data_IF_640143637659
#
_entry.id   IF_640143637659
#
_cell.length_a   1.000
_cell.length_b   1.000
_cell.length_c   1.000
_cell.angle_alpha   90.00
_cell.angle_beta   90.00
_cell.angle_gamma   90.00
#
_symmetry.space_group_name_H-M   'P 1'
#
loop_
_entity.id
_entity.type
_entity.pdbx_description
1 polymer ?
#
# COMPACT_ATOMS: atom_id res chain seq x y z
N UNK A 1 4.74 13.61 -16.74
CA UNK A 1 6.11 13.33 -15.39
C UNK A 1 6.97 12.07 -15.19
N UNK A 2 7.54 12.17 -15.22
CA UNK A 2 8.67 11.23 -14.73
C UNK A 2 8.85 10.28 -13.48
N UNK A 3 8.85 9.46 -13.02
CA UNK A 3 7.92 9.19 -11.73
C UNK A 3 9.53 8.93 -10.73
N UNK A 4 10.32 8.92 -11.48
CA UNK A 4 12.27 9.22 -10.54
C UNK A 4 12.14 7.96 -10.08
N UNK A 5 11.42 6.92 -10.10
CA UNK A 5 11.96 5.71 -9.47
C UNK A 5 13.72 4.92 -9.37
N UNK A 6 13.66 5.29 -10.80
CA UNK A 6 14.77 4.82 -11.07
C UNK A 6 15.84 5.66 -11.45
N UNK A 7 17.33 5.85 -10.68
CA UNK A 7 18.56 6.82 -11.21
C UNK A 7 19.47 6.29 -11.71
N UNK A 8 20.23 6.34 -12.60
CA UNK A 8 21.34 5.47 -13.20
C UNK A 8 22.61 5.78 -12.25
N UNK A 9 23.82 5.12 -12.02
CA UNK A 9 24.81 4.73 -11.48
C UNK A 9 25.47 6.37 -11.83
N UNK A 10 26.31 6.23 -11.13
CA UNK A 10 27.62 7.89 -10.89
C UNK A 10 27.90 7.92 -12.67
N UNK A 11 27.60 9.19 -12.88
CA UNK A 11 28.20 9.43 -14.53
C UNK A 11 26.49 9.21 -15.11
N UNK A 12 25.49 9.27 -14.48
CA UNK A 12 23.42 8.74 -14.91
C UNK A 12 24.09 7.95 -16.22
N UNK A 13 24.58 6.91 -15.94
CA UNK A 13 24.49 5.52 -16.25
C UNK A 13 23.10 4.65 -16.35
N UNK A 14 22.62 4.04 -17.35
CA UNK A 14 21.24 3.13 -16.85
C UNK A 14 22.11 1.90 -17.73
N UNK A 15 22.56 1.04 -16.11
CA UNK A 15 22.99 0.12 -16.26
C UNK A 15 21.80 -1.57 -16.04
N UNK A 16 21.21 -1.50 -16.97
CA UNK A 16 20.18 -2.73 -16.86
C UNK A 16 20.30 -4.29 -16.43
N UNK A 17 21.38 -3.96 -17.02
CA UNK A 17 22.55 -5.95 -17.05
C UNK A 17 23.15 -6.22 -16.09
N UNK A 18 23.82 -4.72 -15.65
CA UNK A 18 25.31 -4.68 -14.55
C UNK A 18 24.53 -5.21 -13.01
N UNK A 19 25.92 -5.91 -12.54
CA UNK A 19 24.85 -5.87 -11.05
C UNK A 19 24.05 -4.58 -9.81
N UNK A 20 23.36 -5.06 -9.19
CA UNK A 20 22.46 -4.22 -8.53
C UNK A 20 23.12 -4.40 -7.08
N UNK A 21 23.16 -2.92 -6.46
CA UNK A 21 23.37 -3.08 -4.71
C UNK A 21 22.25 -2.82 -3.98
N UNK A 22 22.03 -3.19 -2.70
CA UNK A 22 21.11 -3.19 -1.89
C UNK A 22 20.76 -1.10 -1.52
N UNK A 23 21.92 -0.74 -1.70
CA UNK A 23 21.61 0.49 -1.54
C UNK A 23 20.72 1.26 -2.82
N UNK A 24 20.89 1.04 -4.13
CA UNK A 24 20.10 1.52 -5.04
C UNK A 24 19.14 0.58 -4.88
N UNK A 25 18.20 -0.52 -4.44
CA UNK A 25 17.38 -1.61 -4.42
C UNK A 25 16.48 -0.32 -3.17
N UNK A 26 17.18 -0.13 -2.14
CA UNK A 26 16.38 0.63 -1.43
C UNK A 26 15.94 1.81 -1.68
N UNK A 27 16.97 2.37 -2.57
CA UNK A 27 16.66 4.32 -3.14
C UNK A 27 15.47 3.46 -3.76
N UNK A 28 15.06 3.45 -4.64
CA UNK A 28 14.36 2.53 -5.41
C UNK A 28 12.80 2.35 -4.84
N UNK A 29 12.64 1.53 -3.28
CA UNK A 29 12.05 1.07 -2.59
C UNK A 29 11.34 2.73 -2.26
N UNK A 30 11.73 3.77 -1.62
CA UNK A 30 12.13 5.08 -0.59
C UNK A 30 11.35 5.79 -1.59
N UNK A 31 11.53 6.06 -2.92
CA UNK A 31 10.97 6.72 -4.18
C UNK A 31 9.51 6.10 -4.13
N UNK A 32 9.39 4.96 -4.38
CA UNK A 32 8.06 4.06 -4.75
C UNK A 32 7.23 4.50 -3.74
N UNK A 33 7.19 3.97 -2.72
CA UNK A 33 6.61 4.62 -1.27
C UNK A 33 6.57 5.39 -0.42
N UNK A 34 5.24 5.59 -0.16
CA UNK A 34 5.41 7.11 1.62
C UNK A 34 5.59 6.24 2.44
N UNK A 35 5.01 5.36 2.70
CA UNK A 35 5.01 4.87 4.58
C UNK A 35 5.52 3.47 4.30
N UNK A 36 6.22 2.61 5.14
CA UNK A 36 5.60 1.35 5.63
C UNK A 36 4.98 1.13 7.16
N UNK A 37 4.05 1.13 7.24
CA UNK A 37 3.42 1.27 8.62
C UNK A 37 2.91 -0.17 9.22
N UNK A 38 3.69 0.06 10.95
CA UNK A 38 3.28 -1.31 11.69
C UNK A 38 2.00 -0.87 12.64
N UNK A 39 1.59 0.33 12.48
CA UNK A 39 0.26 0.48 13.10
C UNK A 39 -0.31 1.51 12.74
N UNK A 40 -1.42 1.52 13.69
CA UNK A 40 -2.87 2.81 13.27
C UNK A 40 -2.11 3.98 13.20
N UNK A 41 -2.84 4.39 11.38
CA UNK A 41 -2.74 5.83 11.60
C UNK A 41 -3.90 6.64 11.30
N UNK A 42 -3.84 8.18 11.38
CA UNK A 42 -4.68 8.97 11.10
C UNK A 42 -4.83 9.71 10.70
N UNK A 43 -5.66 10.63 9.60
CA UNK A 43 -5.49 11.81 9.13
C UNK A 43 -4.39 12.35 8.07
N UNK A 44 -3.80 11.79 7.49
CA UNK A 44 -2.57 11.41 6.92
C UNK A 44 -2.59 11.75 5.57
N UNK A 45 -2.44 12.36 4.39
CA UNK A 45 -2.27 12.29 2.72
C UNK A 45 -0.77 11.71 2.54
N UNK A 46 -1.01 10.40 2.12
CA UNK A 46 0.06 9.89 1.11
C UNK A 46 0.41 10.28 -0.13
N UNK A 47 0.99 11.04 -0.41
CA UNK A 47 1.07 11.07 -1.91
C UNK A 47 1.80 9.80 -3.19
N UNK A 48 2.41 8.98 -2.28
CA UNK A 48 2.50 7.59 -2.99
C UNK A 48 1.87 6.41 -2.47
N UNK A 49 2.66 5.30 -2.68
CA UNK A 49 1.91 3.66 -2.18
C UNK A 49 2.44 4.02 -0.54
N UNK A 50 1.16 3.55 0.12
CA UNK A 50 1.35 3.42 1.45
C UNK A 50 1.56 1.39 1.89
N UNK A 51 2.17 1.07 2.94
CA UNK A 51 2.23 -0.81 2.53
C UNK A 51 1.87 -0.54 4.33
N UNK A 52 1.17 -1.96 4.58
CA UNK A 52 0.81 -2.33 5.66
C UNK A 52 1.41 -3.16 6.18
N UNK A 53 2.26 -3.78 6.92
CA UNK A 53 2.83 -4.36 7.33
C UNK A 53 2.79 -5.61 8.51
N UNK A 54 2.19 -5.33 9.46
CA UNK A 54 1.50 -5.96 10.58
C UNK A 54 -0.12 -6.07 10.89
N UNK A 55 -0.88 -7.11 11.10
CA UNK A 55 -1.52 -6.57 11.56
C UNK A 55 -2.63 -5.85 12.69
N UNK A 56 -3.60 -5.67 13.07
CA UNK A 56 -4.36 -4.66 13.67
C UNK A 56 -4.15 -3.24 13.42
N UNK A 57 -3.77 -3.30 12.52
CA UNK A 57 -3.71 -1.10 11.80
C UNK A 57 -5.11 -1.16 11.23
N UNK A 58 -5.32 0.21 12.07
CA UNK A 58 -6.56 0.66 11.29
C UNK A 58 -6.13 2.25 10.70
N UNK A 59 -6.22 2.06 9.44
CA UNK A 59 -6.09 3.57 8.66
C UNK A 59 -7.29 4.31 8.61
N UNK A 60 -7.48 5.48 9.51
CA UNK A 60 -8.87 6.11 9.55
C UNK A 60 -8.50 7.62 8.92
N UNK A 61 -9.56 8.24 7.95
CA UNK A 61 -9.46 9.24 7.47
C UNK A 61 -8.59 9.76 6.46
N UNK A 62 -7.56 8.63 6.42
CA UNK A 62 -6.49 9.19 5.28
C UNK A 62 -6.65 9.01 3.84
N UNK A 63 -5.74 10.16 3.42
CA UNK A 63 -6.09 9.93 1.54
C UNK A 63 -4.57 9.46 0.78
N UNK A 64 -4.37 8.11 0.03
CA UNK A 64 -3.93 7.53 -0.62
C UNK A 64 -3.56 8.06 -1.74
N UNK A 65 -2.75 8.38 -2.49
CA UNK A 65 -3.22 9.13 -4.14
C UNK A 65 -2.38 7.54 -4.96
N UNK A 66 -1.53 6.96 -4.63
CA UNK A 66 -0.78 5.28 -4.57
C UNK A 66 -1.72 4.48 -4.08
N UNK A 67 -0.96 3.32 -4.74
CA UNK A 67 -2.00 2.00 -4.16
C UNK A 67 -1.78 2.12 -2.74
N UNK A 68 -2.71 1.11 -2.53
CA UNK A 68 -2.79 0.21 -0.60
C UNK A 68 -2.26 -0.40 -0.51
N UNK A 69 -0.82 -0.75 -0.23
CA UNK A 69 -0.65 -2.79 0.17
C UNK A 69 -1.17 -3.20 0.82
N UNK A 70 -1.80 -4.15 1.63
CA UNK A 70 -1.83 -5.15 2.52
C UNK A 70 -0.70 -6.28 2.62
N UNK A 71 0.40 -5.55 3.24
CA UNK A 71 1.51 -6.78 2.48
C UNK A 71 0.76 -8.10 3.25
N UNK A 72 2.52 -9.13 3.38
CA UNK A 72 2.04 -10.52 3.37
C UNK A 72 2.18 -10.64 5.22
N UNK A 73 3.18 -9.71 5.87
CA UNK A 73 3.37 -9.85 7.01
C UNK A 73 2.32 -9.77 8.22
N UNK A 74 0.98 -9.00 7.73
CA UNK A 74 -0.27 -9.34 8.14
C UNK A 74 -0.36 -10.87 8.38
N UNK A 75 -0.27 -11.52 7.66
CA UNK A 75 -0.88 -13.25 7.48
C UNK A 75 -2.00 -13.48 7.64
N UNK A 76 -2.77 -13.98 8.49
CA UNK A 76 -4.36 -13.65 8.81
C UNK A 76 -4.68 -13.21 9.40
N UNK A 77 -4.22 -11.69 10.03
CA UNK A 77 -4.89 -11.13 11.09
C UNK A 77 -5.70 -10.05 10.04
N UNK A 78 -5.98 -8.86 10.62
CA UNK A 78 -7.05 -8.04 10.56
C UNK A 78 -6.55 -6.60 10.31
N UNK A 79 -6.86 -5.57 8.99
CA UNK A 79 -6.65 -4.43 9.00
C UNK A 79 -8.25 -3.78 8.61
N UNK A 80 -8.00 -2.58 9.37
CA UNK A 80 -9.30 -1.85 9.32
C UNK A 80 -9.17 -0.61 8.22
N UNK A 81 -10.11 -0.12 7.83
CA UNK A 81 -9.56 0.88 6.61
C UNK A 81 -11.31 2.00 7.20
N UNK A 82 -11.21 2.84 7.58
CA UNK A 82 -12.36 3.64 7.86
C UNK A 82 -12.26 5.27 7.34
N UNK A 83 -13.24 5.40 6.67
CA UNK A 83 -13.20 7.04 5.75
C UNK A 83 -12.10 7.21 5.24
N UNK A 84 -11.40 6.19 4.11
CA UNK A 84 -10.18 6.78 3.70
C UNK A 84 -10.79 6.62 1.45
N UNK A 85 -9.59 7.36 1.42
CA UNK A 85 -9.44 7.67 -0.24
C UNK A 85 -8.34 6.94 -0.67
N UNK A 86 -8.52 5.85 -1.67
CA UNK A 86 -7.33 5.08 -2.60
C UNK A 86 -7.73 5.94 -3.87
N UNK A 87 -7.09 6.43 -4.40
CA UNK A 87 -7.02 6.79 -5.90
C UNK A 87 -6.47 5.86 -6.40
N UNK A 88 -5.41 5.22 -6.35
CA UNK A 88 -4.81 3.71 -6.76
C UNK A 88 -5.34 2.51 -6.43
N UNK A 89 -4.90 1.35 -6.56
CA UNK A 89 -5.62 0.05 -5.79
C UNK A 89 -5.14 -0.34 -4.47
N UNK A 90 -6.39 -0.92 -3.97
CA UNK A 90 -5.99 -1.77 -2.78
C UNK A 90 -5.73 -3.22 -3.31
N UNK A 91 -4.59 -3.19 -2.48
CA UNK A 91 -4.00 -4.67 -3.48
C UNK A 91 -3.63 -5.46 -1.76
N UNK A 92 -4.43 -6.49 -1.72
CA UNK A 92 -4.22 -7.42 -0.57
C UNK A 92 -3.37 -8.73 -0.45
N UNK A 93 -2.26 -8.60 -0.35
CA UNK A 93 -1.48 -9.67 0.07
C UNK A 93 -1.18 -10.55 1.07
N UNK A 94 -1.73 -9.86 2.49
CA UNK A 94 -2.56 -10.47 3.93
C UNK A 94 -3.73 -10.56 4.01
N UNK A 95 -3.99 -11.19 4.72
CA UNK A 95 -5.38 -10.69 5.57
C UNK A 95 -5.74 -12.33 5.26
N UNK A 96 -6.77 -12.70 6.73
CA UNK A 96 -7.74 -13.91 7.03
C UNK A 96 -8.72 -13.57 6.37
N UNK A 97 -9.81 -14.78 6.71
CA UNK A 97 -11.27 -15.11 6.26
C UNK A 97 -12.53 -13.95 6.26
N UNK A 98 -11.83 -12.80 7.16
CA UNK A 98 -12.69 -11.66 7.41
C UNK A 98 -12.14 -10.23 7.62
N UNK A 99 -10.95 -10.23 6.96
CA UNK A 99 -10.01 -9.52 7.96
C UNK A 99 -9.33 -8.45 7.61
N UNK A 100 -10.04 -8.04 6.18
CA UNK A 100 -9.85 -6.22 5.48
C UNK A 100 -11.10 -6.19 5.64
N UNK A 101 -11.68 -4.85 6.28
CA UNK A 101 -12.91 -4.49 6.72
C UNK A 101 -12.67 -2.93 6.68
N UNK A 102 -13.31 -2.80 4.98
CA UNK A 102 -13.76 -1.31 4.79
C UNK A 102 -14.68 -0.62 5.05
N UNK A 103 -14.15 0.60 5.34
CA UNK A 103 -15.82 1.07 6.01
C UNK A 103 -16.34 2.90 6.05
N UNK A 104 -17.39 3.19 6.63
CA UNK A 104 -17.46 4.55 6.40
C UNK A 104 -17.40 5.16 5.08
N UNK A 105 -17.16 6.19 4.42
CA UNK A 105 -17.85 6.78 3.42
C UNK A 105 -16.48 6.80 2.50
N UNK A 106 -15.52 5.46 2.67
CA UNK A 106 -14.51 5.16 1.76
C UNK A 106 -14.58 5.08 0.54
N UNK A 107 -13.30 5.52 -0.15
CA UNK A 107 -13.58 5.25 -1.53
C UNK A 107 -12.18 4.65 -2.48
N UNK A 108 -12.27 3.68 -3.15
CA UNK A 108 -11.07 3.05 -3.32
C UNK A 108 -11.45 2.49 -5.34
N UNK A 109 -10.24 3.11 -5.75
CA UNK A 109 -10.51 3.39 -7.21
C UNK A 109 -10.40 1.72 -7.88
N UNK A 110 -10.03 0.75 -7.26
CA UNK A 110 -9.93 -0.47 -7.82
C UNK A 110 -9.39 -1.65 -6.31
N UNK A 111 -9.54 -2.52 -6.51
CA UNK A 111 -9.53 -4.15 -5.38
C UNK A 111 -9.17 -4.79 -6.68
N UNK A 112 -7.79 -5.35 -6.01
CA UNK A 112 -6.64 -6.81 -6.13
C UNK A 112 -6.68 -7.98 -5.08
N UNK A 113 -7.13 -8.68 -5.54
CA UNK A 113 -6.67 -9.51 -4.10
C UNK A 113 -5.24 -10.48 -4.55
N UNK A 114 -4.29 -10.62 -3.86
CA UNK A 114 -2.93 -11.02 -3.93
C UNK A 114 -2.79 -11.78 -3.84
N UNK A 115 -3.93 -12.91 -3.21
CA UNK A 115 -3.53 -14.32 -2.51
C UNK A 115 -4.99 -14.85 -2.28
N UNK A 116 -4.82 -16.02 -2.37
CA UNK A 116 -5.98 -17.15 -2.38
C UNK A 116 -6.71 -17.01 -1.11
N UNK A 117 -7.75 -16.94 -0.60
CA UNK A 117 -8.34 -17.27 0.47
C UNK A 117 -8.43 -15.28 1.08
N UNK A 118 -8.13 -14.24 0.55
CA UNK A 118 -8.47 -13.05 1.50
C UNK A 118 -10.02 -12.63 1.43
N UNK A 119 -10.81 -12.50 2.47
CA UNK A 119 -11.64 -11.55 2.26
C UNK A 119 -11.79 -10.45 2.72
N UNK A 120 -12.42 -9.70 1.50
CA UNK A 120 -12.39 -8.22 1.83
C UNK A 120 -13.95 -7.19 2.10
N UNK A 121 -14.07 -7.44 3.55
CA UNK A 121 -15.37 -7.15 3.48
C UNK A 121 -15.40 -5.04 3.18
N UNK A 122 -17.22 -4.61 3.04
CA UNK A 122 -17.30 -3.85 2.64
C UNK A 122 -18.64 -3.48 3.23
N UNK A 123 -18.50 -2.01 4.21
CA UNK A 123 -19.63 -1.92 5.28
C UNK A 123 -19.88 -0.08 5.04
N UNK A 124 -21.19 -0.19 3.87
CA UNK A 124 -21.78 0.64 3.86
C UNK A 124 -21.03 2.42 4.03
N UNK A 125 -21.78 2.68 2.91
CA UNK A 125 -20.93 3.93 2.22
C UNK A 125 -19.78 3.73 1.49
N UNK A 126 -19.39 2.88 1.38
CA UNK A 126 -17.70 2.55 0.62
C UNK A 126 -18.40 3.01 -1.18
N UNK A 127 -17.53 3.66 -1.66
CA UNK A 127 -17.52 3.21 -3.65
C UNK A 127 -16.19 2.34 -3.48
N UNK A 128 -16.35 2.07 -5.18
CA UNK A 128 -15.31 1.00 -5.82
C UNK A 128 -15.56 1.47 -7.20
#
# INVERSE_FOLDING_TARGET
>A
MTLGYVVGKGGNDFDPQGNYTRAEAMTLIDRATSEIIDESVSGQTYAKTLIVRKAGATIAGATIRGDLIIGQGVGGGDVVLDNVTIEGRLIAFGGGSNSIVVKGGSKIAAVVAGKPNVHIQMEGGVTV
#
